data_IF_620999003676
#
_entry.id   IF_620999003676
#
_cell.length_a   1.000
_cell.length_b   1.000
_cell.length_c   1.000
_cell.angle_alpha   90.00
_cell.angle_beta   90.00
_cell.angle_gamma   90.00
#
_symmetry.space_group_name_H-M   'P 1'
#
loop_
_entity.id
_entity.type
_entity.pdbx_description
1 polymer ?
#
# COMPACT_ATOMS: atom_id res chain seq x y z
N UNK A 1 0.70 -16.09 -7.23
CA UNK A 1 0.73 -15.03 -6.58
C UNK A 1 2.08 -14.94 -6.28
N UNK A 2 2.87 -13.67 -6.05
CA UNK A 2 4.24 -13.57 -5.77
C UNK A 2 4.10 -12.26 -4.88
N UNK A 3 4.71 -11.62 -4.29
CA UNK A 3 4.83 -10.21 -3.02
C UNK A 3 5.63 -9.27 -3.89
N UNK A 4 4.93 -8.02 -4.63
CA UNK A 4 5.72 -6.76 -5.11
C UNK A 4 5.82 -5.86 -3.77
N UNK A 5 6.84 -5.07 -4.16
CA UNK A 5 6.36 -3.51 -3.18
C UNK A 5 6.73 -2.71 -4.31
N UNK A 6 5.80 -1.68 -4.39
CA UNK A 6 5.62 -0.64 -4.37
C UNK A 6 6.51 0.37 -4.15
N UNK A 7 7.29 1.00 -4.17
CA UNK A 7 8.21 2.16 -3.84
C UNK A 7 7.27 3.35 -4.61
N UNK A 8 7.02 4.75 -3.98
CA UNK A 8 5.72 5.93 -4.33
C UNK A 8 6.57 7.08 -4.06
N UNK A 9 6.47 7.77 -5.07
CA UNK A 9 6.98 9.72 -4.78
C UNK A 9 5.49 10.15 -4.63
N UNK A 10 5.01 10.63 -4.09
CA UNK A 10 4.36 11.43 -3.69
C UNK A 10 4.36 13.04 -4.53
N UNK A 11 3.56 13.53 -5.33
CA UNK A 11 3.98 14.68 -5.64
C UNK A 11 2.60 15.80 -5.31
N UNK A 12 2.80 16.83 -4.90
CA UNK A 12 2.20 17.71 -4.48
C UNK A 12 0.86 17.41 -2.90
N UNK A 13 1.91 17.11 -2.76
CA UNK A 13 1.11 16.10 -0.86
C UNK A 13 0.51 16.82 0.17
N UNK A 14 0.50 18.54 -0.58
CA UNK A 14 -0.23 19.60 0.58
C UNK A 14 -1.34 20.40 -0.12
N UNK A 15 -1.32 19.85 -1.86
CA UNK A 15 -2.90 20.58 -2.51
C UNK A 15 -4.11 20.12 -1.50
N UNK A 16 -5.04 20.97 -1.90
CA UNK A 16 -6.52 20.40 -1.37
C UNK A 16 -7.04 19.37 -1.96
N UNK A 17 -6.67 19.47 -3.24
CA UNK A 17 -6.77 18.15 -4.30
C UNK A 17 -6.72 16.74 -3.63
N UNK A 18 -5.14 16.93 -3.45
CA UNK A 18 -4.76 15.64 -2.52
C UNK A 18 -5.29 15.69 -1.35
N UNK A 19 -5.14 16.14 -0.64
CA UNK A 19 -6.03 16.01 0.31
C UNK A 19 -7.50 15.72 0.74
N UNK A 20 -8.22 15.77 -0.50
CA UNK A 20 -9.14 15.72 -0.13
C UNK A 20 -9.48 13.90 -1.16
N UNK A 21 -7.93 13.53 -1.36
CA UNK A 21 -8.04 12.12 -1.69
C UNK A 21 -7.56 11.02 -0.56
N UNK A 22 -6.80 11.80 0.44
CA UNK A 22 -6.91 10.71 1.63
C UNK A 22 -7.59 9.97 2.37
N UNK A 23 -9.18 10.43 2.61
CA UNK A 23 -9.75 9.52 2.72
C UNK A 23 -10.26 8.25 2.30
N UNK A 24 -10.38 8.30 0.94
CA UNK A 24 -10.70 7.42 0.12
C UNK A 24 -10.08 6.38 -0.01
N UNK A 25 -8.48 7.00 0.01
CA UNK A 25 -7.29 6.05 -0.36
C UNK A 25 -7.15 5.27 0.76
N UNK A 26 -7.44 5.68 2.32
CA UNK A 26 -7.38 4.61 3.21
C UNK A 26 -8.53 3.87 3.60
N UNK A 27 -9.49 4.28 2.91
CA UNK A 27 -10.81 3.34 3.01
C UNK A 27 -10.13 2.02 2.12
N UNK A 28 -9.58 2.51 0.75
CA UNK A 28 -9.57 1.76 -0.56
C UNK A 28 -8.61 0.19 0.00
N UNK A 29 -7.33 0.96 0.83
CA UNK A 29 -6.00 0.04 1.46
C UNK A 29 -6.46 -1.06 2.15
N UNK A 30 -7.35 -0.45 3.32
CA UNK A 30 -7.74 -0.42 4.62
C UNK A 30 -8.23 -1.94 3.94
N UNK A 31 -9.56 -1.85 3.44
CA UNK A 31 -10.40 -3.01 2.54
C UNK A 31 -9.18 -4.02 1.60
N UNK A 32 -8.13 -3.72 0.64
CA UNK A 32 -7.50 -4.77 0.57
C UNK A 32 -6.15 -5.23 1.17
N UNK A 33 -6.05 -4.64 2.35
CA UNK A 33 -5.26 -5.52 3.40
C UNK A 33 -6.22 -6.16 4.38
N UNK A 34 -7.53 -6.23 4.38
CA UNK A 34 -8.19 -7.02 5.45
C UNK A 34 -9.04 -8.47 4.10
N UNK A 35 -8.26 -7.69 2.57
CA UNK A 35 -8.38 -9.02 1.67
C UNK A 35 -7.17 -9.82 1.32
N UNK A 36 -6.12 -9.29 2.04
CA UNK A 36 -4.75 -9.63 1.62
C UNK A 36 -4.18 -9.60 0.76
N UNK A 37 -4.86 -8.58 -0.04
CA UNK A 37 -4.08 -7.90 -0.95
C UNK A 37 -2.98 -7.15 -1.26
N UNK A 38 -3.02 -6.39 -0.09
CA UNK A 38 -1.72 -5.42 0.30
C UNK A 38 -1.50 -6.07 1.76
N UNK A 39 -0.22 -6.34 2.15
CA UNK A 39 0.44 -6.89 3.17
C UNK A 39 1.39 -6.04 3.89
N UNK A 40 1.50 -5.15 3.25
CA UNK A 40 1.86 -3.73 3.98
C UNK A 40 1.88 -2.31 3.31
N UNK A 41 1.45 -1.31 4.40
CA UNK A 41 1.04 -0.12 3.79
C UNK A 41 2.03 0.94 4.77
N UNK A 42 2.71 1.67 4.12
CA UNK A 42 3.56 2.67 5.00
C UNK A 42 3.72 4.07 4.12
N UNK A 43 3.49 5.29 4.66
CA UNK A 43 3.55 6.61 3.99
C UNK A 43 5.23 7.47 4.73
N UNK A 44 5.56 7.95 4.72
CA UNK A 44 6.65 9.12 5.02
C UNK A 44 6.04 9.97 5.50
N UNK A 45 6.42 10.38 7.26
CA UNK A 45 5.78 11.55 7.55
C UNK A 45 5.98 13.00 7.19
N UNK A 46 6.60 12.84 6.17
CA UNK A 46 6.75 14.55 5.43
C UNK A 46 6.11 14.19 3.95
N UNK A 47 5.22 13.20 3.84
CA UNK A 47 4.15 12.50 3.22
C UNK A 47 4.80 12.73 1.48
N UNK A 48 6.13 12.58 1.36
CA UNK A 48 6.82 12.56 0.11
C UNK A 48 7.18 11.19 -0.68
N UNK A 49 7.13 10.15 0.35
CA UNK A 49 7.00 8.52 0.35
C UNK A 49 5.83 7.77 0.52
N UNK A 50 5.61 6.86 0.29
CA UNK A 50 4.91 6.11 0.57
C UNK A 50 5.67 4.80 -0.04
N UNK A 51 5.17 3.30 0.67
CA UNK A 51 5.62 1.70 0.13
C UNK A 51 4.63 1.41 0.41
N UNK A 52 4.42 0.61 -0.58
CA UNK A 52 3.19 -0.50 -0.51
C UNK A 52 3.34 -2.08 -0.87
N UNK A 53 2.85 -3.03 -0.22
CA UNK A 53 3.57 -4.93 -0.60
C UNK A 53 2.21 -5.10 -0.72
N UNK A 54 1.97 -5.61 -2.12
CA UNK A 54 1.32 -6.02 -3.13
C UNK A 54 1.36 -7.59 -3.51
N UNK A 55 0.06 -8.44 -3.36
CA UNK A 55 0.17 -10.22 -3.85
C UNK A 55 -0.58 -9.74 -4.92
N UNK A 56 0.35 -10.18 -6.24
CA UNK A 56 -0.17 -10.42 -7.29
C UNK A 56 0.48 -11.56 -8.39
N UNK A 57 -0.39 -11.70 -9.32
CA UNK A 57 0.20 -13.07 -10.46
C UNK A 57 1.32 -12.55 -11.22
N UNK A 58 1.83 -10.91 -11.96
CA UNK A 58 2.40 -10.18 -12.25
C UNK A 58 2.89 -9.28 -11.91
N UNK A 59 3.91 -8.51 -11.73
CA UNK A 59 4.04 -6.88 -12.18
C UNK A 59 3.26 -6.15 -12.54
N UNK A 60 2.53 -6.52 -14.03
CA UNK A 60 1.65 -5.63 -14.46
C UNK A 60 0.57 -5.39 -13.68
N UNK A 61 0.02 -6.39 -13.00
CA UNK A 61 -1.11 -6.84 -12.19
C UNK A 61 -1.15 -5.96 -10.61
N UNK A 62 0.01 -6.12 -10.50
CA UNK A 62 0.20 -5.17 -9.06
C UNK A 62 0.31 -4.28 -9.47
N UNK A 63 1.03 -3.05 -10.63
CA UNK A 63 1.12 -1.98 -10.99
C UNK A 63 0.01 -1.75 -11.47
N UNK A 64 -1.42 -2.35 -12.32
CA UNK A 64 -3.08 -1.44 -11.78
C UNK A 64 -3.37 -1.67 -10.63
N UNK A 65 -3.29 -2.45 -9.72
CA UNK A 65 -3.88 -2.66 -8.61
C UNK A 65 -3.43 -1.04 -7.78
N UNK A 66 -2.26 -0.85 -7.83
CA UNK A 66 -1.54 0.72 -7.68
C UNK A 66 -2.42 1.70 -8.13
N UNK A 67 -2.27 2.11 -9.62
CA UNK A 67 -2.98 2.88 -10.50
C UNK A 67 -4.30 3.11 -9.81
N UNK A 68 -5.14 1.98 -9.36
CA UNK A 68 -7.08 2.44 -8.84
C UNK A 68 -6.46 3.29 -8.34
N UNK A 69 -5.44 3.18 -7.11
CA UNK A 69 -5.32 4.43 -6.35
C UNK A 69 -6.06 5.50 -6.48
N UNK A 70 -7.02 6.21 -5.43
CA UNK A 70 -7.26 7.34 -5.29
C UNK A 70 -6.28 8.29 -5.84
N UNK A 71 -4.92 8.25 -5.00
CA UNK A 71 -3.94 9.33 -5.15
C UNK A 71 -3.08 9.04 -6.55
N UNK A 72 -3.41 8.15 -7.14
CA UNK A 72 -2.70 8.05 -8.23
C UNK A 72 -2.19 9.27 -9.70
N UNK A 73 -3.32 10.28 -9.75
CA UNK A 73 -3.10 11.60 -10.01
C UNK A 73 -1.15 12.12 -10.00
N UNK A 74 -1.13 11.80 -8.46
CA UNK A 74 -0.07 12.54 -7.44
C UNK A 74 0.80 11.66 -7.08
N UNK A 75 0.88 10.42 -7.80
CA UNK A 75 2.02 9.28 -7.83
C UNK A 75 3.11 9.42 -8.86
N UNK A 76 3.78 8.61 -8.41
CA UNK A 76 5.18 7.96 -9.76
C UNK A 76 5.59 6.73 -9.11
N UNK A 77 5.05 5.51 -9.62
CA UNK A 77 5.27 4.29 -8.61
C UNK A 77 6.21 3.47 -9.67
N UNK A 78 7.12 2.59 -8.78
CA UNK A 78 7.62 1.39 -9.62
C UNK A 78 7.68 0.44 -8.57
N UNK A 79 7.33 -0.32 -9.06
CA UNK A 79 6.84 -1.85 -8.63
C UNK A 79 8.20 -3.00 -9.23
N UNK A 80 8.41 -3.19 -8.33
CA UNK A 80 9.24 -4.69 -7.68
C UNK A 80 8.87 -5.90 -7.13
N UNK A 81 9.55 -7.13 -8.01
CA UNK A 81 9.29 -8.53 -7.56
C UNK A 81 9.87 -8.32 -6.02
N UNK A 82 9.50 -8.98 -5.15
CA UNK A 82 10.32 -9.22 -3.95
C UNK A 82 10.46 -10.43 -4.09
N UNK A 83 11.47 -11.25 -3.54
CA UNK A 83 11.85 -12.84 -3.49
C UNK A 83 11.48 -12.97 -2.24
N UNK A 84 11.31 -12.28 -1.12
CA UNK A 84 11.28 -12.89 0.71
C UNK A 84 10.85 -11.00 1.05
N UNK A 85 9.54 -11.38 1.64
CA UNK A 85 9.09 -10.04 2.70
C UNK A 85 8.16 -10.58 4.13
N UNK A 86 9.50 -10.19 5.35
CA UNK A 86 9.51 -10.70 6.32
C UNK A 86 8.97 -9.15 7.30
N UNK A 87 7.45 -9.86 7.37
CA UNK A 87 6.93 -9.00 8.84
C UNK A 87 7.55 -9.41 9.73
N UNK A 88 7.85 -8.81 11.16
CA UNK A 88 7.82 -9.33 12.53
C UNK A 88 6.46 -9.22 12.88
N UNK A 89 5.55 -10.94 12.97
CA UNK A 89 4.30 -10.66 13.54
C UNK A 89 4.33 -10.41 15.10
N UNK A 90 3.23 -9.33 14.74
CA UNK A 90 3.26 -9.00 16.59
C UNK A 90 2.20 -9.89 16.92
N UNK A 91 2.87 -11.34 17.55
CA UNK A 91 1.89 -12.07 18.25
C UNK A 91 0.89 -11.29 19.20
N UNK A 92 -0.26 -10.93 18.38
CA UNK A 92 -1.58 -10.80 19.26
C UNK A 92 -2.04 -11.93 19.88
N UNK A 93 -1.65 -11.99 21.03
CA UNK A 93 -1.96 -13.28 22.30
C UNK A 93 -3.03 -13.70 22.14
N UNK A 94 -3.44 -15.44 21.87
CA UNK A 94 -4.55 -15.63 22.17
C UNK A 94 -4.61 -14.85 23.15
N UNK A 95 -6.29 -14.69 23.17
CA UNK A 95 -6.83 -14.81 24.72
C UNK A 95 -7.58 -15.65 24.95
N UNK A 96 -7.08 -16.31 26.00
CA UNK A 96 -7.43 -17.56 26.45
C UNK A 96 -8.41 -17.63 26.98
N UNK A 97 -10.35 -17.12 26.23
CA UNK A 97 -11.23 -17.26 27.34
C UNK A 97 -11.78 -18.93 27.81
N UNK A 98 -11.23 -18.88 29.04
CA UNK A 98 -11.49 -20.04 30.46
C UNK A 98 -12.91 -19.26 30.79
#
# INVERSE_FOLDING_TARGET
MASYIAEIRLLNAGSDAFMQCIPRQRMMVNDMMAEGLITSYAVSADRKKMWCVVEADSVDEATRIIDQFPLSPFMEAEVKELLFHHMHGSLMGTISLN
#
